data_IF_437176578209
#
_entry.id   IF_437176578209
#
_cell.length_a   1.000
_cell.length_b   1.000
_cell.length_c   1.000
_cell.angle_alpha   90.00
_cell.angle_beta   90.00
_cell.angle_gamma   90.00
#
_symmetry.space_group_name_H-M   'P 1'
#
loop_
_entity.id
_entity.type
_entity.pdbx_description
1 polymer ?
#
# COMPACT_ATOMS: atom_id res chain seq x y z
N UNK A 1 -23.09 14.45 27.83
CA UNK A 1 -22.00 14.95 27.87
C UNK A 1 -21.51 14.83 26.81
N UNK A 2 -20.94 16.08 26.28
CA UNK A 2 -20.42 16.52 24.62
C UNK A 2 -18.91 17.13 25.71
N UNK A 3 -18.29 16.89 25.24
CA UNK A 3 -16.31 17.17 25.95
C UNK A 3 -16.25 18.26 24.79
N UNK A 4 -16.13 19.27 25.40
CA UNK A 4 -15.32 20.79 24.62
C UNK A 4 -13.96 19.95 23.34
N UNK A 5 -13.74 19.87 22.62
CA UNK A 5 -12.78 20.01 21.41
C UNK A 5 -12.29 20.82 21.43
N UNK A 6 -12.21 21.88 21.96
CA UNK A 6 -11.28 23.10 21.83
C UNK A 6 -9.88 23.37 22.12
N UNK A 7 -9.33 22.84 22.43
CA UNK A 7 -7.60 23.05 22.68
C UNK A 7 -7.10 22.51 21.69
N UNK A 8 -6.89 22.34 21.20
CA UNK A 8 -6.16 21.37 19.83
C UNK A 8 -5.37 22.75 18.53
N UNK A 9 -6.07 23.55 18.83
CA UNK A 9 -5.28 24.86 18.32
C UNK A 9 -4.89 25.76 18.72
N UNK A 10 -4.42 25.77 20.26
CA UNK A 10 -3.89 26.66 20.62
C UNK A 10 -2.43 26.48 20.89
N UNK A 11 -2.05 24.76 20.34
CA UNK A 11 -0.24 24.58 20.51
C UNK A 11 0.58 25.04 18.75
N UNK A 12 -0.17 25.86 17.95
CA UNK A 12 0.40 26.40 16.89
C UNK A 12 1.24 27.53 16.89
N UNK A 13 2.26 27.78 17.53
CA UNK A 13 2.75 28.95 17.32
C UNK A 13 3.66 29.59 15.72
N UNK A 14 3.02 30.12 15.19
CA UNK A 14 3.33 30.78 13.87
C UNK A 14 4.80 31.69 13.77
N UNK A 15 5.84 31.11 14.10
CA UNK A 15 6.91 32.00 13.60
C UNK A 15 6.59 32.50 12.27
N UNK A 16 6.29 33.74 12.63
CA UNK A 16 6.27 34.54 11.07
C UNK A 16 7.96 35.17 11.15
N UNK A 17 8.57 34.53 9.76
CA UNK A 17 9.78 34.72 8.97
C UNK A 17 9.58 36.15 8.84
N UNK A 18 10.48 37.08 9.80
CA UNK A 18 10.98 38.47 9.78
C UNK A 18 11.19 38.96 8.33
N UNK A 19 10.35 39.42 8.17
CA UNK A 19 10.32 40.53 6.80
C UNK A 19 11.61 41.23 6.71
N UNK A 20 12.94 41.07 6.29
CA UNK A 20 13.50 41.81 5.35
C UNK A 20 12.96 42.05 4.24
N UNK A 21 13.00 43.69 4.42
CA UNK A 21 12.84 44.23 3.01
C UNK A 21 13.55 44.22 1.71
N UNK A 22 12.77 43.84 0.65
CA UNK A 22 13.33 43.74 -0.66
C UNK A 22 13.33 45.16 -1.25
N UNK A 23 14.20 46.17 -1.91
CA UNK A 23 13.69 47.16 -2.33
C UNK A 23 13.19 47.01 -3.73
N UNK A 24 12.45 47.57 -3.94
CA UNK A 24 11.23 47.52 -5.26
C UNK A 24 12.00 48.28 -6.29
N UNK A 25 12.78 48.10 -7.15
CA UNK A 25 13.27 48.48 -8.52
C UNK A 25 13.96 47.75 -9.09
N UNK A 26 13.52 46.84 -10.17
CA UNK A 26 14.33 46.42 -11.09
C UNK A 26 13.13 45.56 -11.77
N UNK A 27 13.41 46.36 -13.46
CA UNK A 27 12.17 45.53 -14.37
C UNK A 27 12.15 44.04 -14.74
N UNK A 28 11.34 43.17 -13.91
CA UNK A 28 11.40 41.82 -14.12
C UNK A 28 11.24 41.58 -15.63
N UNK A 29 11.93 40.79 -16.04
CA UNK A 29 12.17 40.22 -17.67
C UNK A 29 11.69 38.57 -16.88
N UNK A 30 10.61 38.02 -17.92
CA UNK A 30 10.63 36.79 -17.84
C UNK A 30 11.33 35.43 -17.73
N UNK A 31 12.01 35.40 -17.28
CA UNK A 31 12.86 33.80 -17.19
C UNK A 31 12.50 32.94 -16.65
N UNK A 32 11.78 32.10 -17.12
CA UNK A 32 11.35 30.92 -16.60
C UNK A 32 12.65 29.95 -15.99
N UNK A 33 11.84 29.79 -14.02
CA UNK A 33 12.35 29.15 -13.47
C UNK A 33 13.24 27.63 -14.03
N UNK A 34 14.43 27.81 -14.77
CA UNK A 34 15.36 27.08 -15.44
C UNK A 34 15.79 26.15 -14.04
N UNK A 35 15.33 24.78 -14.07
CA UNK A 35 15.65 23.79 -13.57
C UNK A 35 16.93 23.44 -13.57
N UNK A 36 17.80 23.69 -12.15
CA UNK A 36 19.31 23.82 -12.01
C UNK A 36 19.23 22.34 -11.48
N UNK A 37 19.32 21.09 -12.80
CA UNK A 37 20.06 20.03 -12.86
C UNK A 37 21.66 20.18 -11.98
N UNK A 38 21.61 20.00 -10.49
CA UNK A 38 22.54 19.80 -9.72
C UNK A 38 23.19 18.54 -10.28
N UNK A 39 24.15 19.06 -11.25
CA UNK A 39 25.12 17.24 -11.34
C UNK A 39 26.22 17.50 -10.26
N UNK A 40 25.76 17.30 -9.42
CA UNK A 40 26.11 16.08 -8.14
C UNK A 40 26.86 14.90 -8.64
N UNK A 41 27.39 14.13 -8.98
CA UNK A 41 27.37 13.14 -9.69
C UNK A 41 26.73 11.83 -8.17
N UNK A 42 25.83 11.38 -8.65
CA UNK A 42 24.89 10.69 -8.37
C UNK A 42 25.21 8.98 -9.18
N UNK A 43 26.27 8.88 -9.29
CA UNK A 43 26.95 7.73 -9.66
C UNK A 43 27.73 6.51 -8.61
N UNK A 44 26.08 5.34 -8.81
CA UNK A 44 27.07 4.08 -7.81
C UNK A 44 26.53 4.19 -6.32
N UNK A 45 24.73 4.65 -6.15
CA UNK A 45 24.78 3.72 -4.97
C UNK A 45 23.92 2.47 -5.54
N UNK A 46 24.77 1.38 -5.18
CA UNK A 46 24.39 -0.17 -5.12
C UNK A 46 22.62 -0.67 -5.01
N UNK A 47 22.12 0.01 -4.49
CA UNK A 47 21.07 0.41 -3.94
C UNK A 47 19.68 0.75 -4.81
N UNK A 48 20.00 2.20 -5.41
CA UNK A 48 19.23 2.89 -6.59
C UNK A 48 18.81 1.56 -7.67
N UNK A 49 17.23 1.39 -7.73
CA UNK A 49 16.76 0.31 -8.53
C UNK A 49 17.22 0.88 -10.01
N UNK A 50 17.99 0.54 -10.91
CA UNK A 50 18.26 0.61 -12.41
C UNK A 50 17.18 0.12 -13.48
N UNK A 51 16.16 1.48 -13.86
CA UNK A 51 15.21 1.19 -14.64
C UNK A 51 15.26 1.32 -15.96
N UNK A 52 15.70 0.08 -16.37
CA UNK A 52 15.90 -0.44 -18.05
C UNK A 52 14.18 -0.75 -18.47
N UNK A 53 14.25 0.60 -19.51
CA UNK A 53 12.71 0.33 -20.14
C UNK A 53 11.63 0.96 -19.67
N UNK A 54 10.73 0.58 -20.24
CA UNK A 54 9.59 1.25 -19.63
C UNK A 54 8.49 0.82 -19.91
N UNK A 55 7.29 0.78 -18.60
CA UNK A 55 6.10 0.22 -19.29
C UNK A 55 4.64 1.45 -18.63
N UNK A 56 4.13 1.88 -19.88
CA UNK A 56 3.15 3.20 -19.52
C UNK A 56 1.86 2.50 -19.62
N UNK A 57 0.37 2.42 -18.83
CA UNK A 57 -0.32 1.65 -18.32
C UNK A 57 -1.26 2.78 -18.25
N UNK A 58 -2.62 2.36 -18.98
CA UNK A 58 -4.21 3.05 -18.86
C UNK A 58 -5.14 1.87 -18.53
N UNK A 59 -6.18 2.57 -18.08
CA UNK A 59 -7.79 1.83 -17.83
C UNK A 59 -8.73 2.64 -18.38
N UNK A 60 -9.21 2.36 -19.27
CA UNK A 60 -10.07 2.93 -19.80
C UNK A 60 -11.36 2.41 -20.02
N UNK A 61 -12.58 3.16 -21.12
CA UNK A 61 -13.86 2.71 -21.27
C UNK A 61 -14.62 1.24 -20.48
N UNK A 62 -15.04 1.86 -18.81
CA UNK A 62 -15.65 0.43 -18.21
C UNK A 62 -16.62 0.52 -19.15
N UNK A 63 -17.24 -1.26 -19.71
CA UNK A 63 -18.62 -1.43 -20.40
C UNK A 63 -19.13 -2.42 -19.72
N UNK A 64 -20.27 -2.21 -19.13
CA UNK A 64 -21.42 -3.42 -18.93
C UNK A 64 -21.21 -4.59 -19.96
N UNK A 65 -20.87 -5.40 -19.72
CA UNK A 65 -21.09 -6.91 -20.36
C UNK A 65 -22.33 -7.41 -19.61
N UNK A 66 -23.16 -8.68 -20.77
CA UNK A 66 -23.99 -9.35 -20.30
C UNK A 66 -24.89 -8.33 -19.01
N UNK A 67 -25.38 -7.39 -19.90
CA UNK A 67 -26.80 -6.57 -19.21
C UNK A 67 -28.20 -6.52 -18.48
N UNK A 68 -28.48 -7.94 -19.58
CA UNK A 68 -30.06 -8.88 -19.38
C UNK A 68 -29.51 -9.86 -18.76
N UNK A 69 -28.57 -10.35 -17.97
CA UNK A 69 -28.42 -11.35 -17.49
C UNK A 69 -28.09 -11.06 -15.86
N UNK A 70 -28.17 -12.10 -15.14
CA UNK A 70 -27.68 -12.50 -13.88
C UNK A 70 -25.88 -12.51 -13.50
N UNK A 71 -25.71 -13.01 -14.85
CA UNK A 71 -23.81 -12.75 -14.69
C UNK A 71 -23.39 -11.30 -15.20
N UNK A 72 -23.90 -10.67 -15.39
CA UNK A 72 -23.61 -9.14 -15.86
C UNK A 72 -22.25 -8.86 -14.25
N UNK A 73 -21.59 -8.13 -15.96
CA UNK A 73 -20.19 -7.33 -15.62
C UNK A 73 -19.54 -6.56 -15.85
N UNK A 74 -18.75 -5.50 -15.64
CA UNK A 74 -18.45 -4.71 -15.92
C UNK A 74 -16.80 -5.25 -16.31
N UNK A 75 -16.48 -4.63 -17.59
CA UNK A 75 -15.29 -5.05 -18.34
C UNK A 75 -14.25 -3.54 -18.48
N UNK A 76 -13.00 -3.42 -18.42
CA UNK A 76 -11.96 -2.26 -18.85
C UNK A 76 -11.43 -2.71 -19.53
N UNK A 77 -10.93 -1.79 -20.41
CA UNK A 77 -10.19 -1.80 -21.58
C UNK A 77 -8.46 -1.27 -20.88
N UNK A 78 -8.03 -2.50 -20.20
CA UNK A 78 -6.54 -1.87 -20.56
C UNK A 78 -5.46 -2.03 -21.92
N UNK A 79 -4.58 -1.17 -21.69
CA UNK A 79 -3.61 -0.48 -22.52
C UNK A 79 -2.47 -0.74 -22.14
N UNK A 80 -1.47 -0.79 -22.50
CA UNK A 80 -0.33 -0.47 -22.12
C UNK A 80 0.90 0.12 -23.28
N UNK A 81 2.21 0.94 -23.02
CA UNK A 81 2.94 1.12 -24.06
C UNK A 81 4.62 0.90 -23.80
N UNK A 82 5.12 0.33 -24.05
CA UNK A 82 6.29 -0.16 -23.72
C UNK A 82 7.19 -0.70 -24.67
N UNK A 83 8.57 -0.98 -24.11
CA UNK A 83 9.65 -1.00 -25.24
C UNK A 83 10.46 -2.44 -23.94
N UNK A 84 9.96 -2.55 -23.52
CA UNK A 84 10.62 -3.98 -22.50
C UNK A 84 10.52 -5.53 -23.58
N UNK A 85 11.54 -6.06 -23.78
CA UNK A 85 11.71 -7.35 -24.76
C UNK A 85 10.64 -8.19 -24.19
N UNK A 86 10.02 -8.13 -22.91
CA UNK A 86 9.36 -9.23 -22.61
C UNK A 86 7.81 -9.32 -23.60
N UNK A 87 7.63 -7.95 -23.61
CA UNK A 87 6.37 -7.63 -24.97
C UNK A 87 6.48 -7.79 -26.04
N UNK A 88 5.35 -8.79 -26.61
CA UNK A 88 5.62 -8.95 -27.70
C UNK A 88 5.43 -8.04 -29.06
N UNK A 89 4.38 -6.68 -28.28
CA UNK A 89 4.03 -5.97 -29.19
C UNK A 89 4.40 -4.66 -28.18
N UNK A 90 4.76 -3.46 -29.29
CA UNK A 90 4.91 -2.34 -27.74
C UNK A 90 3.75 -1.78 -27.65
N UNK A 91 2.86 -2.22 -27.79
CA UNK A 91 1.25 -1.45 -28.10
C UNK A 91 0.27 -2.32 -27.32
N UNK A 92 0.17 -3.31 -26.03
CA UNK A 92 -1.20 -4.51 -26.46
C UNK A 92 -1.95 -3.86 -25.42
N UNK A 93 -3.11 -4.26 -25.70
CA UNK A 93 -4.45 -4.36 -25.34
C UNK A 93 -5.42 -5.23 -24.83
N UNK A 94 -5.85 -5.24 -24.15
CA UNK A 94 -7.21 -6.25 -23.46
C UNK A 94 -8.20 -5.55 -23.29
N UNK A 95 -9.25 -6.23 -23.04
CA UNK A 95 -10.29 -6.18 -21.83
C UNK A 95 -10.37 -7.41 -20.60
N UNK A 96 -10.70 -6.85 -19.29
CA UNK A 96 -10.39 -7.52 -18.29
C UNK A 96 -11.08 -6.71 -17.52
N UNK A 97 -12.25 -7.59 -16.93
CA UNK A 97 -13.35 -7.68 -15.34
C UNK A 97 -12.09 -7.65 -14.26
N UNK A 98 -13.29 -7.35 -13.14
CA UNK A 98 -12.10 -6.57 -12.19
C UNK A 98 -11.73 -8.62 -11.51
N UNK A 99 -12.49 -9.26 -11.43
CA UNK A 99 -11.90 -10.66 -11.06
C UNK A 99 -10.68 -11.13 -11.50
N UNK A 100 -10.24 -10.89 -12.81
CA UNK A 100 -8.87 -10.85 -13.97
C UNK A 100 -7.60 -10.15 -12.73
N UNK A 101 -7.99 -8.78 -12.44
CA UNK A 101 -7.14 -7.78 -11.49
C UNK A 101 -6.57 -8.85 -9.92
N UNK A 102 -7.60 -8.94 -9.66
CA UNK A 102 -7.86 -9.81 -8.51
C UNK A 102 -7.06 -11.16 -8.68
N UNK A 103 -6.98 -11.86 -9.63
CA UNK A 103 -6.02 -13.48 -9.89
C UNK A 103 -4.83 -12.61 -10.21
N UNK A 104 -4.77 -11.41 -11.17
CA UNK A 104 -3.28 -11.45 -11.32
C UNK A 104 -2.94 -10.87 -9.90
N UNK A 105 -3.09 -9.62 -9.26
CA UNK A 105 -2.44 -9.53 -7.71
C UNK A 105 -2.36 -10.54 -6.64
N UNK A 106 -3.30 -11.56 -6.64
CA UNK A 106 -3.03 -12.98 -5.59
C UNK A 106 -1.62 -13.99 -6.26
N UNK A 107 -1.67 -13.76 -7.28
CA UNK A 107 -1.08 -14.73 -7.93
C UNK A 107 0.55 -13.89 -7.90
N UNK A 108 0.60 -12.36 -8.17
CA UNK A 108 1.69 -11.65 -7.80
C UNK A 108 2.68 -12.01 -6.84
N UNK A 109 1.68 -11.87 -5.66
CA UNK A 109 2.05 -11.97 -3.73
C UNK A 109 2.56 -13.06 -3.70
N UNK A 110 2.07 -14.46 -4.67
CA UNK A 110 2.42 -15.70 -4.30
C UNK A 110 3.89 -16.15 -4.59
N UNK A 111 4.10 -15.47 -5.83
CA UNK A 111 5.22 -15.52 -7.00
C UNK A 111 6.43 -14.81 -6.82
N UNK A 112 5.98 -13.53 -6.07
CA UNK A 112 6.72 -12.59 -5.82
C UNK A 112 6.79 -12.03 -4.17
N UNK A 113 6.95 -12.98 -3.23
CA UNK A 113 7.00 -13.03 -1.91
C UNK A 113 7.23 -11.25 -0.73
N UNK A 114 8.62 -11.68 -1.53
CA UNK A 114 9.52 -10.17 -1.09
C UNK A 114 8.96 -8.90 -1.75
N UNK A 115 8.20 -8.95 -3.15
CA UNK A 115 7.78 -7.56 -3.47
C UNK A 115 6.38 -7.17 -3.23
N UNK A 116 6.64 -5.93 -3.05
CA UNK A 116 5.42 -5.25 -2.60
C UNK A 116 4.34 -4.68 -3.19
N UNK A 117 3.39 -5.81 -3.39
CA UNK A 117 2.59 -5.84 -4.88
C UNK A 117 1.76 -5.06 -4.12
N UNK A 118 1.06 -4.12 -5.19
CA UNK A 118 -0.34 -2.88 -4.72
C UNK A 118 -1.85 -3.79 -4.26
N UNK A 119 -2.10 -2.97 -3.62
CA UNK A 119 -3.53 -3.60 -3.04
C UNK A 119 -4.53 -2.78 -4.10
N UNK A 120 -5.21 -3.66 -4.41
CA UNK A 120 -6.49 -3.52 -5.15
C UNK A 120 -7.59 -2.76 -3.93
N UNK A 121 -8.65 -1.86 -4.96
CA UNK A 121 -9.81 -1.13 -4.10
C UNK A 121 -10.57 -2.58 -3.76
N UNK A 122 -10.91 -1.80 -2.08
CA UNK A 122 -11.14 -3.00 -1.28
C UNK A 122 -13.12 -3.21 -1.60
N UNK A 123 -12.90 -4.83 -1.66
CA UNK A 123 -14.53 -5.04 -1.92
C UNK A 123 -15.20 -4.57 -0.74
N UNK A 124 -15.22 -4.25 0.26
CA UNK A 124 -15.78 -4.40 1.37
C UNK A 124 -16.08 -2.61 1.93
N UNK A 125 -16.01 -1.63 0.94
CA UNK A 125 -16.17 0.04 1.23
C UNK A 125 -17.55 -0.03 1.27
N UNK A 126 -17.97 0.47 2.35
CA UNK A 126 -19.56 0.72 2.64
C UNK A 126 -20.45 1.48 0.95
N UNK A 127 -19.05 2.33 0.53
CA UNK A 127 -19.74 2.92 -0.70
C UNK A 127 -19.77 1.89 -1.69
N UNK A 128 -19.00 0.42 -1.60
CA UNK A 128 -19.09 -0.56 -2.44
C UNK A 128 -20.35 -1.19 -2.14
N UNK A 129 -20.75 -1.30 -1.09
CA UNK A 129 -21.74 -2.54 -0.32
C UNK A 129 -23.65 -1.99 -1.06
N UNK A 130 -23.43 -0.56 -0.70
CA UNK A 130 -25.14 0.21 -0.66
C UNK A 130 -25.12 0.92 -1.66
N UNK A 131 -24.67 0.87 -2.88
CA UNK A 131 -24.64 1.66 -4.25
C UNK A 131 -24.83 0.47 -5.36
N UNK A 132 -25.32 0.90 -6.61
CA UNK A 132 -25.21 -0.22 -7.78
C UNK A 132 -24.03 -0.24 -8.15
N UNK A 133 -23.55 -1.29 -8.64
CA UNK A 133 -21.84 -1.66 -9.23
C UNK A 133 -21.86 -1.46 -10.59
N UNK A 134 -22.79 -0.99 -11.13
CA UNK A 134 -23.29 -0.66 -12.59
C UNK A 134 -23.41 1.36 -12.55
N UNK A 135 -23.71 1.94 -11.32
CA UNK A 135 -24.01 3.21 -11.55
C UNK A 135 -22.62 3.98 -12.76
N UNK A 136 -22.57 5.25 -13.41
CA UNK A 136 -21.77 5.16 -13.71
C UNK A 136 -20.15 5.89 -12.81
N UNK A 137 -20.59 6.64 -11.64
CA UNK A 137 -19.30 6.93 -10.63
C UNK A 137 -19.07 6.07 -10.13
N UNK A 138 -19.59 4.62 -10.02
CA UNK A 138 -18.89 3.47 -9.10
C UNK A 138 -18.00 2.67 -10.34
N UNK A 139 -18.59 2.83 -11.30
CA UNK A 139 -17.45 2.25 -12.64
C UNK A 139 -16.37 2.93 -12.79
N UNK A 140 -16.66 4.54 -12.65
CA UNK A 140 -15.53 5.65 -12.84
C UNK A 140 -14.57 5.57 -12.03
N UNK A 141 -14.91 5.46 -10.46
CA UNK A 141 -14.15 5.17 -9.00
C UNK A 141 -13.71 3.95 -9.40
N UNK A 142 -14.16 3.12 -9.49
CA UNK A 142 -12.77 1.63 -9.83
C UNK A 142 -12.10 1.84 -10.88
N UNK A 143 -12.49 2.37 -12.06
CA UNK A 143 -11.53 2.52 -13.37
C UNK A 143 -10.36 3.32 -12.91
N UNK A 144 -10.44 4.55 -11.62
CA UNK A 144 -8.90 4.89 -11.16
C UNK A 144 -8.74 3.93 -10.26
N UNK A 145 -9.36 3.40 -9.88
CA UNK A 145 -8.15 2.79 -8.96
C UNK A 145 -7.38 1.35 -9.56
N UNK A 146 -8.25 1.06 -10.37
CA UNK A 146 -7.18 -0.30 -11.17
C UNK A 146 -6.52 0.47 -11.83
N UNK A 147 -6.42 1.77 -12.53
CA UNK A 147 -5.32 2.58 -13.45
C UNK A 147 -4.26 2.69 -12.42
N UNK A 148 -5.04 3.07 -10.76
CA UNK A 148 -3.10 3.15 -10.28
C UNK A 148 -3.10 1.68 -9.56
N UNK A 149 -3.26 1.00 -9.31
CA UNK A 149 -2.88 -0.49 -9.25
C UNK A 149 -2.09 -0.84 -10.30
N UNK A 150 -1.98 -0.53 -11.92
CA UNK A 150 -1.64 -0.82 -12.86
C UNK A 150 -0.20 -0.03 -13.02
N UNK A 151 -0.21 1.12 -12.60
CA UNK A 151 0.27 2.29 -12.77
C UNK A 151 1.68 2.30 -11.71
N UNK A 152 1.46 1.32 -10.67
CA UNK A 152 1.92 1.37 -9.38
C UNK A 152 2.97 -0.13 -9.93
N UNK A 153 2.03 -1.17 -10.35
CA UNK A 153 2.90 -2.38 -11.12
C UNK A 153 3.58 -2.16 -12.25
N UNK A 154 3.29 -0.87 -13.25
CA UNK A 154 4.43 -0.33 -14.20
C UNK A 154 5.62 0.30 -13.75
N UNK A 155 5.56 1.33 -12.60
CA UNK A 155 6.45 1.56 -12.05
C UNK A 155 7.49 0.70 -11.11
N UNK A 156 6.88 -0.33 -10.63
CA UNK A 156 7.94 -2.09 -10.09
C UNK A 156 8.74 -2.43 -10.94
N UNK A 157 10.10 -2.42 -11.20
CA UNK A 157 11.67 -2.81 -11.92
C UNK A 157 11.42 -4.24 -11.42
N UNK A 158 10.89 -5.29 -11.00
CA UNK A 158 10.60 -6.79 -11.06
C UNK A 158 9.19 -7.08 -11.62
N UNK A 159 8.33 -6.82 -11.05
CA UNK A 159 6.79 -7.17 -11.53
C UNK A 159 6.41 -6.50 -12.55
N UNK A 160 6.84 -5.39 -13.37
CA UNK A 160 6.82 -4.86 -14.97
C UNK A 160 6.95 -5.81 -15.36
N UNK A 161 8.18 -6.60 -15.09
CA UNK A 161 9.06 -7.87 -16.05
C UNK A 161 8.40 -9.01 -16.10
N UNK A 162 7.07 -9.00 -15.45
CA UNK A 162 6.32 -10.51 -14.73
C UNK A 162 5.66 -11.58 -16.21
N UNK A 163 5.69 -12.49 -16.52
CA UNK A 163 5.53 -13.02 -17.66
C UNK A 163 3.76 -13.65 -17.14
N UNK A 164 3.55 -13.04 -16.73
CA UNK A 164 1.80 -13.04 -15.91
C UNK A 164 1.45 -11.52 -15.91
N UNK A 165 1.98 -10.37 -15.68
CA UNK A 165 1.91 -9.18 -15.91
C UNK A 165 1.93 -9.03 -17.63
N UNK A 166 2.63 -9.69 -18.28
CA UNK A 166 2.59 -9.74 -19.86
C UNK A 166 1.42 -10.49 -20.50
N UNK A 167 0.95 -11.27 -20.31
CA UNK A 167 0.12 -11.71 -20.50
C UNK A 167 -1.65 -11.71 -20.00
N UNK A 168 -1.35 -10.44 -19.03
CA UNK A 168 -2.47 -9.82 -18.45
C UNK A 168 -2.70 -8.23 -19.72
N UNK A 169 -1.88 -8.16 -20.43
CA UNK A 169 -1.80 -6.79 -21.42
C UNK A 169 -2.02 -7.48 -22.73
N UNK A 170 -1.52 -8.61 -23.04
CA UNK A 170 -1.61 -9.21 -24.78
C UNK A 170 -2.29 -10.17 -24.57
N UNK A 171 -2.78 -11.32 -23.92
CA UNK A 171 -3.58 -12.49 -24.16
C UNK A 171 -5.26 -12.28 -24.46
N UNK A 172 -5.87 -12.88 -25.22
CA UNK A 172 -7.03 -12.86 -25.51
C UNK A 172 -7.55 -13.73 -24.73
N UNK A 173 -7.18 -14.75 -24.68
CA UNK A 173 -7.14 -16.13 -23.89
C UNK A 173 -6.61 -16.26 -22.59
N UNK A 174 -7.13 -14.92 -21.67
CA UNK A 174 -6.78 -14.50 -20.37
C UNK A 174 -7.25 -16.18 -19.77
N UNK A 175 -8.67 -16.81 -19.60
CA UNK A 175 -8.78 -17.95 -19.30
C UNK A 175 -7.79 -19.03 -19.22
N UNK A 176 -7.04 -19.03 -20.57
CA UNK A 176 -6.33 -20.30 -20.70
C UNK A 176 -5.08 -20.06 -19.93
N UNK A 177 -4.05 -18.95 -20.05
CA UNK A 177 -3.64 -17.82 -19.16
C UNK A 177 -3.33 -18.36 -17.53
N UNK A 178 -4.80 -18.17 -16.95
CA UNK A 178 -4.93 -18.58 -15.63
C UNK A 178 -4.86 -19.47 -15.11
N UNK A 179 -5.37 -20.62 -15.57
CA UNK A 179 -5.25 -21.88 -15.89
C UNK A 179 -3.89 -22.56 -16.12
N UNK A 180 -3.28 -22.12 -16.97
CA UNK A 180 -1.98 -22.76 -17.12
C UNK A 180 -0.96 -22.05 -15.84
N UNK A 181 -1.10 -20.41 -16.03
CA UNK A 181 -0.35 -20.38 -14.50
C UNK A 181 -0.38 -21.04 -12.87
N UNK A 182 -1.82 -21.33 -12.81
CA UNK A 182 -2.00 -22.48 -11.96
C UNK A 182 -1.25 -23.57 -11.89
N UNK A 183 -2.00 -24.25 -13.15
CA UNK A 183 -0.56 -25.72 -13.40
C UNK A 183 0.79 -25.70 -13.12
N UNK A 184 1.50 -24.61 -13.41
CA UNK A 184 2.63 -24.99 -14.08
C UNK A 184 3.13 -23.45 -12.69
N UNK A 185 3.28 -22.71 -11.89
CA UNK A 185 3.47 -21.28 -11.38
C UNK A 185 5.13 -21.59 -10.93
N UNK A 186 5.67 -20.25 -11.53
CA UNK A 186 7.23 -19.87 -11.76
C UNK A 186 7.86 -20.62 -10.51
N UNK A 187 8.96 -21.16 -10.33
CA UNK A 187 9.65 -21.27 -9.10
C UNK A 187 9.08 -21.92 -8.12
N UNK A 188 8.14 -22.83 -8.35
CA UNK A 188 8.11 -24.04 -7.37
C UNK A 188 9.04 -25.64 -7.83
N UNK A 189 10.21 -25.25 -7.28
CA UNK A 189 11.00 -26.65 -7.57
C UNK A 189 10.22 -27.60 -6.00
N UNK A 190 10.01 -28.57 -6.40
CA UNK A 190 8.98 -29.77 -5.68
C UNK A 190 10.23 -30.03 -4.36
N UNK A 191 9.87 -28.80 -3.21
CA UNK A 191 10.53 -28.76 -2.13
C UNK A 191 9.50 -30.16 -1.26
N UNK A 192 10.56 -31.63 -0.97
CA UNK A 192 9.98 -32.45 -0.12
C UNK A 192 8.71 -32.11 1.04
N UNK A 193 8.13 -31.99 1.22
CA UNK A 193 7.08 -32.17 1.98
C UNK A 193 7.30 -31.94 3.66
N UNK A 194 8.43 -31.83 4.46
CA UNK A 194 9.27 -32.46 5.34
C UNK A 194 8.87 -30.49 6.16
N UNK A 195 9.06 -29.35 5.40
CA UNK A 195 8.86 -28.04 6.00
C UNK A 195 7.51 -27.91 6.07
N UNK A 196 6.49 -28.04 5.14
CA UNK A 196 4.86 -27.76 5.51
C UNK A 196 4.64 -28.26 6.42
N UNK A 197 4.44 -29.81 7.12
CA UNK A 197 4.20 -30.26 8.08
C UNK A 197 4.46 -29.36 9.55
N UNK A 198 5.50 -28.92 9.23
CA UNK A 198 6.44 -28.16 11.01
C UNK A 198 5.48 -26.90 10.85
N UNK A 199 5.60 -26.66 9.68
CA UNK A 199 5.34 -24.78 9.44
C UNK A 199 3.69 -24.49 10.05
N UNK A 200 3.21 -25.95 9.72
CA UNK A 200 1.22 -25.57 10.06
C UNK A 200 1.26 -25.83 11.68
N UNK A 201 1.85 -26.08 12.39
CA UNK A 201 1.61 -26.76 13.87
C UNK A 201 2.63 -25.73 14.56
N UNK A 202 3.25 -24.72 14.45
CA UNK A 202 3.88 -24.01 15.13
C UNK A 202 3.52 -22.45 15.01
N UNK A 203 2.26 -21.99 14.35
CA UNK A 203 1.30 -20.78 13.84
C UNK A 203 1.63 -20.34 15.42
N UNK A 204 2.69 -19.75 16.76
CA UNK A 204 2.24 -19.12 17.55
C UNK A 204 2.49 -18.05 17.03
N UNK A 205 1.31 -17.35 17.34
CA UNK A 205 1.06 -15.40 16.79
C UNK A 205 1.41 -14.54 17.02
N UNK A 206 2.32 -15.09 19.10
CA UNK A 206 3.03 -14.33 19.44
C UNK A 206 4.43 -14.77 19.31
N UNK A 207 5.07 -15.25 18.77
CA UNK A 207 6.68 -15.46 19.02
C UNK A 207 7.20 -14.03 18.39
N UNK A 208 8.40 -13.53 19.12
CA UNK A 208 9.18 -12.36 18.53
C UNK A 208 10.46 -12.82 18.15
N UNK A 209 11.20 -12.50 17.25
CA UNK A 209 12.32 -12.76 16.80
C UNK A 209 13.48 -12.39 18.30
N UNK A 210 14.34 -13.08 18.18
CA UNK A 210 15.42 -13.02 19.36
C UNK A 210 15.69 -12.22 19.48
N UNK A 211 16.96 -11.93 18.33
CA UNK A 211 17.77 -11.33 17.51
C UNK A 211 17.46 -10.69 16.30
N UNK A 212 16.53 -9.13 16.86
CA UNK A 212 15.98 -8.74 15.61
C UNK A 212 16.95 -8.00 15.12
N UNK A 213 16.91 -7.42 13.86
CA UNK A 213 17.84 -6.78 13.11
C UNK A 213 17.30 -5.68 12.99
N UNK A 214 18.16 -4.32 13.70
CA UNK A 214 17.94 -2.97 13.89
C UNK A 214 17.61 -2.14 12.65
N UNK A 215 17.35 -2.69 11.41
CA UNK A 215 17.15 -2.22 10.40
C UNK A 215 15.78 -2.04 9.75
N UNK A 216 15.32 -3.89 10.19
CA UNK A 216 13.96 -4.02 10.10
C UNK A 216 13.05 -3.32 11.09
N UNK A 217 13.65 -2.80 12.15
CA UNK A 217 12.88 -2.20 13.72
C UNK A 217 12.96 -0.77 13.14
N UNK A 218 13.36 -0.17 12.92
CA UNK A 218 13.50 1.10 12.00
C UNK A 218 12.60 1.17 10.70
N UNK A 219 12.75 0.56 9.84
CA UNK A 219 11.88 -0.24 8.92
C UNK A 219 10.41 0.05 9.78
N UNK A 220 10.45 -0.38 10.01
CA UNK A 220 9.00 -0.25 10.48
C UNK A 220 8.15 0.16 11.48
N UNK A 221 8.91 0.81 12.81
CA UNK A 221 9.08 2.33 13.18
C UNK A 221 8.33 3.35 11.73
N UNK A 222 9.25 3.58 10.93
CA UNK A 222 9.26 4.93 9.59
C UNK A 222 7.43 4.02 9.04
N UNK A 223 7.53 3.13 8.62
CA UNK A 223 6.07 2.57 8.34
C UNK A 223 4.73 3.10 9.40
N UNK A 224 4.91 2.45 10.53
CA UNK A 224 4.10 2.89 11.41
C UNK A 224 3.35 4.59 11.58
N UNK A 225 4.75 5.12 11.66
CA UNK A 225 4.70 6.29 11.83
C UNK A 225 3.70 7.30 10.46
N UNK A 226 4.61 6.67 9.48
CA UNK A 226 3.96 7.21 7.74
C UNK A 226 2.23 6.70 7.90
N UNK A 227 1.82 5.61 8.09
CA UNK A 227 0.55 5.23 8.38
C UNK A 227 -0.13 6.02 9.19
N UNK A 228 -0.01 6.26 10.39
CA UNK A 228 -0.66 7.42 11.42
C UNK A 228 -0.74 8.76 10.43
N UNK A 229 0.82 8.81 9.69
CA UNK A 229 0.33 10.62 8.83
C UNK A 229 -0.90 10.57 8.24
N UNK A 230 -0.60 9.26 7.51
CA UNK A 230 -1.88 9.21 6.52
C UNK A 230 -3.57 9.38 7.16
N UNK A 231 -3.45 8.71 8.04
CA UNK A 231 -4.89 8.73 8.45
C UNK A 231 -5.32 9.36 9.00
N UNK A 232 -4.24 10.69 10.30
CA UNK A 232 -4.94 11.54 10.30
C UNK A 232 -4.67 12.54 9.13
N UNK A 233 -4.43 12.94 8.22
CA UNK A 233 -4.07 13.33 6.86
C UNK A 233 -5.55 13.14 6.34
N UNK A 234 -5.93 12.34 6.12
CA UNK A 234 -7.18 11.29 5.34
C UNK A 234 -8.59 12.26 6.48
N UNK A 235 -8.35 12.24 7.56
CA UNK A 235 -9.48 12.52 8.63
C UNK A 235 -9.74 14.15 8.64
N UNK A 236 -8.32 14.90 8.39
CA UNK A 236 -8.44 16.26 8.69
C UNK A 236 -9.01 16.62 7.16
N UNK A 237 -8.68 16.25 5.83
CA UNK A 237 -9.39 16.21 4.65
C UNK A 237 -11.03 16.10 4.38
N UNK A 238 -11.25 14.76 5.06
CA UNK A 238 -12.92 14.64 5.03
C UNK A 238 -13.50 15.07 6.00
N UNK A 239 -12.97 15.99 7.22
CA UNK A 239 -13.59 17.47 7.92
C UNK A 239 -13.16 18.82 6.99
N UNK A 240 -12.07 18.94 6.45
CA UNK A 240 -12.25 20.48 5.24
C UNK A 240 -13.33 19.90 4.32
N UNK A 241 -13.46 18.80 3.52
CA UNK A 241 -14.28 18.32 2.42
C UNK A 241 -15.95 18.53 3.35
N UNK A 242 -16.15 18.12 4.17
CA UNK A 242 -17.45 18.67 5.13
C UNK A 242 -17.93 19.74 5.08
N UNK A 243 -16.70 20.29 5.65
CA UNK A 243 -16.52 22.16 5.89
C UNK A 243 -17.17 22.75 4.25
N UNK A 244 -16.47 22.85 3.57
CA UNK A 244 -16.67 22.90 1.89
C UNK A 244 -18.09 22.55 1.50
N UNK A 245 -18.61 21.50 1.73
CA UNK A 245 -19.69 20.99 1.52
C UNK A 245 -21.01 21.91 1.98
N UNK A 246 -21.02 22.66 3.66
CA UNK A 246 -21.94 23.04 4.42
C UNK A 246 -21.26 24.88 3.73
N UNK A 247 -20.37 25.32 3.56
CA UNK A 247 -20.23 26.42 2.86
C UNK A 247 -20.70 26.76 1.37
N UNK A 248 -20.63 25.74 0.70
CA UNK A 248 -21.12 25.70 -0.51
C UNK A 248 -22.44 25.85 -0.64
N UNK A 249 -23.26 25.42 0.55
CA UNK A 249 -24.95 25.64 1.10
C UNK A 249 -25.53 26.44 1.21
N UNK A 250 -24.27 27.26 2.30
CA UNK A 250 -24.49 28.72 2.79
C UNK A 250 -24.28 29.93 2.25
N UNK A 251 -23.37 29.26 0.66
CA UNK A 251 -23.10 30.34 -0.44
C UNK A 251 -24.66 30.18 -1.09
N UNK A 252 -25.31 29.42 -1.76
CA UNK A 252 -26.04 28.94 -2.13
C UNK A 252 -27.78 30.03 -1.40
N UNK A 253 -27.79 29.56 -0.10
CA UNK A 253 -28.90 30.15 0.89
C UNK A 253 -28.86 31.84 0.88
N UNK A 254 -27.97 31.99 1.06
CA UNK A 254 -27.17 33.61 0.57
C UNK A 254 -27.53 34.33 -0.07
N UNK A 255 -27.12 33.68 -1.73
CA UNK A 255 -27.65 33.81 -3.21
C UNK A 255 -29.18 34.11 -3.01
N UNK A 256 -29.76 33.25 -2.52
CA UNK A 256 -31.48 32.98 -2.85
C UNK A 256 -32.31 34.33 -1.95
N UNK A 257 -31.29 34.28 -0.44
CA UNK A 257 -31.71 35.33 0.42
C UNK A 257 -31.76 36.72 -0.70
N UNK A 258 -30.63 37.34 -0.59
CA UNK A 258 -30.33 38.57 -1.73
C UNK A 258 -30.81 38.37 -2.94
N UNK A 259 -31.42 37.88 -3.56
CA UNK A 259 -31.87 37.58 -4.51
C UNK A 259 -33.28 37.95 -4.24
N UNK A 260 -34.22 37.17 -3.10
CA UNK A 260 -35.31 37.75 -2.19
C UNK A 260 -35.73 39.57 -2.12
N UNK A 261 -34.03 39.95 -1.70
CA UNK A 261 -34.25 41.58 -1.23
C UNK A 261 -34.26 42.12 -2.61
N UNK A 262 -33.56 41.95 -3.89
CA UNK A 262 -33.76 42.11 -5.38
C UNK A 262 -35.15 42.68 -5.67
N UNK A 263 -36.40 41.67 -4.84
CA UNK A 263 -37.82 42.02 -5.70
C UNK A 263 -38.20 43.18 -4.52
N UNK A 264 -38.07 43.30 -3.14
CA UNK A 264 -38.31 44.23 -2.43
C UNK A 264 -37.96 45.99 -2.56
N UNK A 265 -36.56 45.71 -3.19
CA UNK A 265 -36.04 47.14 -3.25
C UNK A 265 -35.45 47.29 -5.09
N UNK A 266 -36.43 48.36 -5.62
CA UNK A 266 -36.96 48.75 -6.83
C UNK A 266 -35.58 49.33 -7.10
N UNK A 267 -34.61 49.89 -6.44
CA UNK A 267 -33.87 50.91 -6.70
C UNK A 267 -32.37 50.54 -7.42
N UNK A 268 -32.14 49.11 -6.23
CA UNK A 268 -30.59 48.43 -6.41
C UNK A 268 -31.02 47.11 -6.78
N UNK A 269 -32.28 46.45 -7.33
CA UNK A 269 -32.49 45.10 -7.84
C UNK A 269 -31.48 44.67 -8.95
N UNK A 270 -30.99 45.30 -10.01
CA UNK A 270 -29.93 45.08 -10.78
C UNK A 270 -28.53 44.41 -10.32
N UNK A 271 -28.33 45.60 -9.39
CA UNK A 271 -26.87 45.01 -8.04
C UNK A 271 -27.08 43.79 -7.83
N UNK A 272 -28.63 43.85 -7.15
CA UNK A 272 -28.10 42.25 -6.36
C UNK A 272 -28.19 41.48 -6.83
N UNK A 273 -29.45 41.17 -8.18
CA UNK A 273 -29.73 40.29 -8.66
C UNK A 273 -27.72 39.50 -9.51
N UNK A 274 -26.82 40.74 -10.22
CA UNK A 274 -26.04 40.60 -9.94
C UNK A 274 -24.77 39.40 -8.98
N UNK A 275 -25.26 39.98 -7.79
CA UNK A 275 -24.81 40.09 -6.21
C UNK A 275 -25.03 38.17 -6.01
N UNK A 276 -26.04 38.52 -6.13
CA UNK A 276 -26.63 36.27 -6.29
C UNK A 276 -26.25 35.96 -7.15
N UNK A 277 -26.07 36.34 -8.75
CA UNK A 277 -25.83 35.47 -9.37
C UNK A 277 -23.79 34.61 -9.17
N UNK A 278 -23.59 35.79 -9.08
CA UNK A 278 -22.22 35.44 -8.25
C UNK A 278 -21.84 34.90 -7.05
N UNK A 279 -23.07 34.78 -6.17
CA UNK A 279 -22.70 34.10 -4.79
C UNK A 279 -22.83 32.72 -5.52
N UNK A 280 -24.03 32.47 -6.47
CA UNK A 280 -24.19 31.13 -6.85
C UNK A 280 -23.21 30.60 -7.55
N UNK A 281 -22.43 30.95 -8.84
CA UNK A 281 -21.18 30.78 -9.34
C UNK A 281 -19.96 30.67 -8.34
N UNK A 282 -20.08 31.10 -7.51
CA UNK A 282 -18.47 30.73 -6.32
C UNK A 282 -19.13 29.73 -5.87
N UNK A 283 -20.18 29.19 -5.31
CA UNK A 283 -21.18 28.22 -4.80
C UNK A 283 -21.04 26.86 -6.06
N UNK A 284 -20.94 27.28 -7.20
CA UNK A 284 -20.79 26.17 -8.18
C UNK A 284 -19.16 25.87 -8.32
N UNK A 285 -18.25 27.12 -8.35
CA UNK A 285 -16.62 27.01 -8.11
C UNK A 285 -16.47 25.85 -6.99
N UNK A 286 -16.68 25.76 -6.07
CA UNK A 286 -16.61 25.37 -4.85
C UNK A 286 -16.97 23.73 -4.90
N UNK A 287 -18.00 23.66 -5.30
CA UNK A 287 -18.50 21.81 -5.54
C UNK A 287 -17.62 21.42 -6.79
N UNK A 288 -17.33 22.35 -7.80
CA UNK A 288 -16.31 21.58 -8.58
C UNK A 288 -14.98 21.18 -8.22
N UNK A 289 -14.70 22.62 -7.76
CA UNK A 289 -13.09 22.19 -6.60
C UNK A 289 -13.10 20.82 -5.85
N UNK A 290 -14.33 20.67 -5.04
CA UNK A 290 -14.45 19.30 -4.28
C UNK A 290 -14.16 18.23 -4.72
N UNK A 291 -15.72 17.77 -6.45
CA UNK A 291 -15.10 17.07 -6.95
C UNK A 291 -14.25 16.68 -7.66
N UNK A 292 -13.70 17.33 -7.85
CA UNK A 292 -11.98 17.76 -9.18
C UNK A 292 -10.58 17.55 -8.47
N UNK A 293 -10.78 17.76 -6.90
CA UNK A 293 -9.88 18.13 -6.33
C UNK A 293 -9.69 17.49 -5.11
N UNK A 294 -10.39 17.95 -4.44
CA UNK A 294 -10.47 17.17 -2.96
C UNK A 294 -10.75 15.41 -2.57
N UNK A 295 -11.64 15.09 -3.42
CA UNK A 295 -12.41 14.02 -3.68
C UNK A 295 -11.44 12.95 -4.32
N UNK A 296 -10.84 12.92 -5.64
CA UNK A 296 -9.65 12.60 -5.99
C UNK A 296 -8.35 12.20 -4.83
N UNK A 297 -8.12 13.94 -4.60
CA UNK A 297 -7.16 13.66 -3.22
C UNK A 297 -7.17 12.76 -2.17
N UNK A 298 -8.15 12.93 -1.53
CA UNK A 298 -8.92 11.76 -0.55
C UNK A 298 -8.90 10.42 -0.54
N UNK A 299 -9.39 9.90 -2.18
CA UNK A 299 -9.36 8.77 -2.60
C UNK A 299 -7.71 8.33 -2.76
N UNK A 300 -6.83 8.89 -3.09
CA UNK A 300 -5.27 9.11 -3.35
C UNK A 300 -4.53 8.43 -2.12
N UNK A 301 -4.66 9.50 -1.30
CA UNK A 301 -4.71 9.15 0.21
C UNK A 301 -5.20 7.75 0.67
N UNK A 302 -6.14 7.86 0.37
CA UNK A 302 -6.61 5.92 1.29
C UNK A 302 -5.61 4.76 0.30
N UNK A 303 -5.83 5.19 -0.90
CA UNK A 303 -4.51 4.38 -2.08
C UNK A 303 -3.46 3.87 -1.41
N UNK A 304 -2.72 5.00 -0.96
CA UNK A 304 -1.33 5.14 -0.57
C UNK A 304 -1.24 4.42 0.88
N UNK A 305 -2.43 4.83 1.92
CA UNK A 305 -2.31 3.67 2.90
C UNK A 305 -2.79 2.45 2.81
N UNK A 306 -3.28 2.06 1.79
CA UNK A 306 -3.85 0.90 1.58
C UNK A 306 -2.39 -0.42 1.16
N UNK A 307 -1.81 0.65 -0.19
CA UNK A 307 -0.64 0.16 -0.62
C UNK A 307 0.80 0.44 0.48
N UNK A 308 1.19 1.09 1.51
CA UNK A 308 1.87 0.71 3.11
C UNK A 308 1.36 -0.60 3.69
N UNK A 309 -0.07 -0.67 3.69
CA UNK A 309 -0.06 -2.29 4.23
C UNK A 309 -0.05 -3.26 3.90
N UNK A 310 0.77 -3.14 2.29
CA UNK A 310 0.92 -4.19 1.57
C UNK A 310 2.33 -4.48 1.93
N UNK A 311 3.28 -3.33 1.82
CA UNK A 311 4.76 -3.18 2.81
C UNK A 311 4.62 -3.48 3.84
N UNK A 312 4.03 -3.02 4.73
CA UNK A 312 3.53 -4.11 5.71
C UNK A 312 3.88 -5.38 6.10
N UNK A 313 2.95 -5.59 5.10
CA UNK A 313 2.70 -7.26 4.90
C UNK A 313 4.01 -7.86 4.53
N UNK A 314 4.87 -7.37 3.59
CA UNK A 314 6.20 -7.89 3.29
C UNK A 314 7.25 -8.13 4.18
N UNK A 315 7.33 -6.49 5.73
CA UNK A 315 7.92 -6.92 6.57
C UNK A 315 8.10 -8.05 7.64
N UNK A 316 6.45 -8.39 7.79
CA UNK A 316 6.15 -9.41 8.58
C UNK A 316 6.20 -10.48 8.26
N UNK A 317 6.33 -10.44 6.48
CA UNK A 317 6.59 -12.21 6.48
C UNK A 317 7.93 -12.29 6.26
N UNK A 318 8.66 -11.25 5.98
CA UNK A 318 10.33 -11.33 6.51
C UNK A 318 10.66 -12.16 7.57
N UNK A 319 9.96 -11.49 9.35
CA UNK A 319 10.02 -11.67 10.30
C UNK A 319 9.37 -13.07 10.72
N UNK A 320 8.71 -13.26 10.15
CA UNK A 320 7.91 -15.04 9.80
C UNK A 320 8.54 -15.98 9.33
N UNK A 321 9.73 -15.60 8.85
CA UNK A 321 10.78 -16.01 7.80
C UNK A 321 11.95 -16.64 9.02
N UNK A 322 12.26 -15.23 9.42
CA UNK A 322 13.43 -15.25 10.26
C UNK A 322 13.23 -15.87 11.60
N UNK A 323 11.57 -15.75 12.42
CA UNK A 323 11.09 -17.01 13.50
C UNK A 323 11.33 -18.57 12.93
N UNK A 324 10.69 -18.70 11.76
CA UNK A 324 10.96 -20.16 10.89
C UNK A 324 12.24 -21.04 11.40
N UNK A 325 13.12 -20.03 10.91
CA UNK A 325 14.90 -20.38 10.69
C UNK A 325 14.76 -20.41 12.57
N UNK A 326 14.61 -19.61 13.88
CA UNK A 326 15.23 -20.17 14.75
C UNK A 326 14.48 -20.61 15.38
N UNK A 327 13.39 -21.46 15.14
CA UNK A 327 12.32 -22.26 15.91
C UNK A 327 12.81 -23.69 15.54
N UNK A 328 13.20 -23.90 14.19
CA UNK A 328 13.78 -25.00 13.47
C UNK A 328 15.39 -24.96 14.42
N UNK A 329 16.13 -24.43 14.54
CA UNK A 329 17.37 -24.30 15.04
C UNK A 329 17.19 -24.75 16.70
N UNK A 330 16.09 -24.64 17.41
CA UNK A 330 15.81 -24.20 18.71
C UNK A 330 15.20 -26.35 18.53
N UNK A 331 14.50 -26.45 17.60
CA UNK A 331 14.47 -27.96 17.91
C UNK A 331 14.95 -28.44 17.57
N UNK A 332 16.05 -28.28 16.65
CA UNK A 332 17.43 -29.30 16.10
C UNK A 332 18.25 -29.13 17.92
N UNK A 333 18.54 -28.29 18.22
CA UNK A 333 19.04 -28.41 19.53
C UNK A 333 18.63 -29.08 20.62
N UNK A 334 17.25 -29.22 20.71
CA UNK A 334 16.48 -29.86 21.81
C UNK A 334 16.64 -31.65 21.32
N UNK A 335 16.64 -31.87 20.13
CA UNK A 335 16.66 -33.13 19.59
C UNK A 335 18.26 -33.82 19.83
N UNK A 336 18.96 -32.85 19.60
CA UNK A 336 20.57 -32.96 19.95
C UNK A 336 20.83 -33.38 21.40
N UNK A 337 20.27 -32.37 22.03
CA UNK A 337 20.36 -32.97 23.82
C UNK A 337 19.86 -33.84 24.06
N UNK A 338 18.31 -34.58 23.79
CA UNK A 338 17.54 -35.87 24.02
C UNK A 338 18.82 -36.84 23.33
N UNK A 339 19.55 -36.83 22.14
CA UNK A 339 20.35 -37.43 21.62
C UNK A 339 21.20 -37.85 22.54
N UNK A 340 21.88 -36.73 23.24
CA UNK A 340 22.87 -36.64 24.10
C UNK A 340 22.72 -37.67 25.10
N UNK A 341 21.51 -37.01 25.48
CA UNK A 341 21.17 -37.96 27.06
C UNK A 341 21.46 -39.61 26.80
N UNK A 342 20.53 -39.26 25.92
CA UNK A 342 20.74 -40.84 25.37
C UNK A 342 21.76 -42.08 25.41
N UNK A 343 22.50 -41.31 24.87
CA UNK A 343 24.10 -41.85 24.41
C UNK A 343 25.25 -42.00 25.68
N UNK A 344 24.32 -41.03 26.97
CA UNK A 344 25.23 -40.45 28.11
C UNK A 344 24.42 -42.17 28.82
N UNK A 345 23.83 -41.99 28.45
CA UNK A 345 23.16 -43.74 29.40
C UNK A 345 23.27 -44.78 28.67
N UNK A 346 23.04 -45.15 27.79
CA UNK A 346 23.91 -46.11 27.19
C UNK A 346 25.73 -46.24 27.09
N UNK A 347 25.91 -45.42 27.62
CA UNK A 347 27.75 -45.00 27.90
C UNK A 347 28.22 -45.67 29.37
N UNK A 348 27.10 -45.63 30.23
CA UNK A 348 26.96 -45.80 31.79
C UNK A 348 27.65 -44.37 32.02
N UNK A 349 27.71 -43.15 31.65
CA UNK A 349 28.38 -41.91 32.15
C UNK A 349 26.83 -41.34 32.81
N UNK A 350 25.73 -41.68 33.05
CA UNK A 350 24.55 -40.98 33.71
C UNK A 350 24.74 -40.74 35.40
N UNK A 351 26.06 -41.04 35.57
CA UNK A 351 25.55 -41.00 37.29
C UNK A 351 27.11 -39.56 37.32
N UNK A 352 26.85 -38.57 37.79
CA UNK A 352 27.22 -37.69 38.50
C UNK A 352 26.59 -36.69 38.71
N UNK A 353 25.52 -35.92 38.38
CA UNK A 353 24.96 -34.97 39.11
C UNK A 353 23.66 -35.22 39.89
N UNK A 354 23.37 -35.09 40.93
CA UNK A 354 22.83 -35.01 42.13
C UNK A 354 21.23 -34.88 41.59
N UNK A 355 20.73 -35.96 41.46
CA UNK A 355 19.19 -36.02 40.97
C UNK A 355 18.64 -37.36 42.06
N UNK A 356 17.73 -36.68 42.97
CA UNK A 356 16.90 -37.83 43.92
C UNK A 356 16.68 -39.24 43.82
N UNK A 357 16.20 -39.80 45.29
CA UNK A 357 15.77 -40.94 45.24
C UNK A 357 15.08 -41.73 44.16
N UNK A 358 14.09 -41.03 43.96
CA UNK A 358 13.31 -41.60 42.74
C UNK A 358 13.63 -42.14 41.31
N UNK A 359 14.63 -40.93 40.93
CA UNK A 359 15.17 -41.72 39.65
C UNK A 359 16.33 -42.58 39.41
N UNK A 360 17.28 -42.84 40.92
CA UNK A 360 17.77 -44.30 40.92
C UNK A 360 16.96 -45.64 41.49
N UNK A 361 15.72 -45.38 41.69
CA UNK A 361 14.46 -46.71 41.77
C UNK A 361 14.14 -46.82 40.40
N UNK A 362 14.07 -46.10 39.51
CA UNK A 362 13.47 -45.75 38.69
C UNK A 362 14.51 -46.90 37.30
N UNK A 363 15.82 -46.35 37.49
CA UNK A 363 16.53 -47.26 36.95
C UNK A 363 17.24 -48.32 36.72
N UNK A 364 16.85 -49.01 38.00
CA UNK A 364 17.06 -50.39 38.98
C UNK A 364 16.19 -51.06 38.58
N UNK A 365 14.92 -50.95 38.36
CA UNK A 365 13.62 -51.40 37.70
C UNK A 365 14.02 -51.41 36.15
N UNK A 366 14.45 -50.72 35.63
CA UNK A 366 15.06 -50.88 34.33
C UNK A 366 15.69 -51.65 34.26
N UNK A 367 16.38 -51.84 34.48
CA UNK A 367 17.64 -52.51 34.54
C UNK A 367 17.41 -54.30 35.21
N UNK A 368 16.74 -54.23 35.94
CA UNK A 368 15.95 -55.53 35.95
C UNK A 368 15.51 -56.29 35.00
N UNK A 369 14.72 -55.35 33.98
CA UNK A 369 13.92 -55.91 32.80
C UNK A 369 14.87 -56.42 31.69
N UNK A 370 16.18 -56.49 31.50
CA UNK A 370 17.13 -56.99 30.84
C UNK A 370 17.05 -57.10 28.88
N UNK A 371 18.14 -56.68 28.52
CA UNK A 371 18.72 -57.26 27.41
C UNK A 371 17.95 -56.51 25.77
N UNK A 372 16.73 -56.82 26.11
CA UNK A 372 15.99 -56.08 25.22
C UNK A 372 15.20 -54.29 24.95
N UNK A 373 15.48 -53.92 26.47
CA UNK A 373 15.89 -52.42 26.30
C UNK A 373 17.32 -52.02 25.82
N UNK A 374 18.06 -51.89 25.91
CA UNK A 374 19.18 -51.79 24.95
C UNK A 374 19.55 -51.62 23.54
N UNK A 375 18.87 -52.96 23.32
CA UNK A 375 18.42 -52.73 21.62
C UNK A 375 17.52 -52.21 21.26
N UNK A 376 16.56 -51.49 22.27
CA UNK A 376 15.47 -50.24 22.06
C UNK A 376 16.02 -48.87 21.77
N UNK A 377 17.06 -48.52 22.68
CA UNK A 377 17.77 -47.48 22.78
C UNK A 377 19.11 -47.18 21.90
N UNK A 378 19.38 -47.87 21.59
CA UNK A 378 20.09 -48.09 20.44
C UNK A 378 19.33 -47.76 18.93
N UNK A 379 18.05 -48.52 18.67
CA UNK A 379 17.62 -47.66 17.66
C UNK A 379 16.67 -46.86 17.69
N UNK A 380 16.06 -46.27 19.03
CA UNK A 380 15.61 -44.74 18.77
C UNK A 380 17.27 -43.81 18.93
N UNK A 381 17.59 -43.90 19.70
CA UNK A 381 19.42 -43.13 19.22
C UNK A 381 19.23 -43.30 17.28
N UNK A 382 19.73 -44.31 16.46
CA UNK A 382 20.10 -44.59 15.10
C UNK A 382 18.90 -43.34 14.58
N UNK A 383 17.55 -43.33 15.17
CA UNK A 383 16.57 -43.09 14.46
C UNK A 383 16.29 -41.19 14.98
N UNK A 384 17.07 -41.03 15.94
CA UNK A 384 17.09 -39.18 16.34
C UNK A 384 18.78 -39.03 15.72
N UNK A 385 19.61 -39.82 15.15
CA UNK A 385 20.70 -39.37 14.29
C UNK A 385 20.50 -39.23 13.13
N UNK A 386 19.33 -39.72 12.57
CA UNK A 386 18.62 -39.67 11.47
C UNK A 386 17.92 -38.43 11.11
N UNK A 387 16.99 -38.02 12.15
CA UNK A 387 16.38 -36.96 12.36
C UNK A 387 16.89 -35.60 12.48
N UNK A 388 18.03 -35.57 13.40
CA UNK A 388 19.09 -34.78 13.36
C UNK A 388 20.29 -34.15 12.19
N UNK A 389 20.57 -35.28 11.09
CA UNK A 389 20.52 -34.92 9.82
C UNK A 389 19.49 -34.41 8.73
N UNK A 390 18.39 -34.60 8.82
CA UNK A 390 17.37 -33.93 7.99
C UNK A 390 16.84 -32.76 8.85
N UNK A 391 17.06 -32.61 9.96
CA UNK A 391 16.94 -31.23 10.82
C UNK A 391 17.66 -30.26 10.79
N UNK A 392 19.46 -30.57 10.39
CA UNK A 392 20.08 -29.81 10.03
C UNK A 392 20.27 -29.25 8.95
N UNK A 393 19.81 -30.48 7.68
CA UNK A 393 19.97 -30.00 6.27
C UNK A 393 18.63 -28.62 6.30
N UNK A 394 17.48 -29.07 6.87
CA UNK A 394 16.51 -27.99 6.82
C UNK A 394 16.35 -26.61 7.39
N UNK A 395 17.89 -26.90 8.90
CA UNK A 395 17.97 -25.35 9.44
C UNK A 395 18.95 -24.50 8.41
N UNK A 396 19.74 -25.45 7.70
CA UNK A 396 20.54 -24.59 6.67
C UNK A 396 19.78 -23.77 5.82
N UNK A 397 19.28 -24.70 4.93
CA UNK A 397 18.05 -24.26 3.82
C UNK A 397 17.06 -23.07 4.57
N UNK A 398 16.74 -23.25 5.47
CA UNK A 398 15.59 -22.24 5.97
C UNK A 398 16.66 -20.91 6.70
N UNK A 399 17.87 -21.03 7.07
CA UNK A 399 18.69 -19.52 7.04
C UNK A 399 19.18 -19.42 5.79
N UNK A 400 19.47 -19.71 4.81
CA UNK A 400 19.52 -19.36 3.53
C UNK A 400 18.65 -18.47 2.87
N UNK A 401 17.09 -19.59 3.00
CA UNK A 401 15.99 -18.49 2.96
C UNK A 401 15.47 -17.39 3.58
N UNK A 402 15.57 -17.05 4.60
CA UNK A 402 15.97 -15.89 5.41
C UNK A 402 16.73 -15.30 5.14
N UNK A 403 17.80 -15.15 4.55
CA UNK A 403 18.98 -14.56 4.49
C UNK A 403 18.45 -14.29 3.21
N UNK A 404 18.44 -14.69 1.91
CA UNK A 404 17.95 -14.44 0.59
C UNK A 404 17.00 -13.45 0.70
N UNK A 405 15.67 -13.75 1.80
CA UNK A 405 14.25 -12.93 1.28
C UNK A 405 14.86 -11.77 2.34
N UNK A 406 15.43 -11.76 3.43
CA UNK A 406 15.79 -10.35 4.17
C UNK A 406 16.66 -9.52 3.14
N UNK A 407 17.79 -10.05 2.28
CA UNK A 407 18.22 -9.13 1.24
C UNK A 407 17.39 -8.50 0.23
N UNK A 408 16.20 -9.39 0.07
CA UNK A 408 15.48 -8.87 -1.30
C UNK A 408 14.42 -7.91 -1.06
N UNK A 409 14.50 -8.35 0.80
CA UNK A 409 13.28 -7.03 1.33
C UNK A 409 13.99 -6.28 1.35
N UNK A 410 15.46 -5.65 1.52
CA UNK A 410 16.16 -4.60 2.00
C UNK A 410 16.27 -4.02 0.46
N UNK A 411 16.29 -4.21 -0.91
CA UNK A 411 15.93 -4.01 -2.26
C UNK A 411 15.02 -3.19 -2.33
N UNK A 412 13.52 -3.98 -1.75
CA UNK A 412 12.34 -3.86 -2.34
C UNK A 412 11.66 -2.38 -1.22
N UNK A 413 12.33 -1.94 -0.30
CA UNK A 413 12.31 -0.57 0.91
C UNK A 413 12.47 0.18 0.17
N UNK A 414 13.92 0.13 -0.71
CA UNK A 414 14.21 0.85 -1.93
C UNK A 414 13.59 1.52 -2.59
N UNK A 415 13.08 0.50 -3.48
CA UNK A 415 12.16 0.54 -4.73
C UNK A 415 10.62 0.96 -3.69
N UNK A 416 10.17 0.90 -2.90
CA UNK A 416 8.55 1.46 -2.69
C UNK A 416 9.18 2.82 -1.54
N UNK A 417 10.50 3.10 -1.39
CA UNK A 417 10.52 3.99 -0.68
C UNK A 417 10.10 5.55 -2.14
N UNK A 418 11.24 5.01 -3.08
CA UNK A 418 11.08 5.88 -4.26
C UNK A 418 9.42 5.88 -4.77
N UNK A 419 8.85 4.82 -4.79
CA UNK A 419 7.97 4.81 -5.69
C UNK A 419 6.53 5.71 -4.82
N UNK A 420 6.56 5.50 -3.38
CA UNK A 420 5.97 6.30 -2.64
C UNK A 420 6.39 7.90 -2.41
N UNK A 421 7.62 8.25 -2.87
CA UNK A 421 7.88 9.80 -2.80
C UNK A 421 7.45 10.67 -4.35
N UNK A 422 7.46 9.50 -5.47
CA UNK A 422 6.85 10.28 -6.15
C UNK A 422 5.60 10.29 -6.66
N UNK A 423 4.79 9.33 -6.10
CA UNK A 423 3.25 9.44 -5.67
C UNK A 423 3.03 10.23 -4.99
N UNK A 424 3.70 10.81 -4.05
CA UNK A 424 3.57 12.06 -3.08
C UNK A 424 3.64 13.41 -3.48
N UNK A 425 4.79 13.29 -4.47
CA UNK A 425 4.87 14.47 -5.03
C UNK A 425 3.62 15.10 -6.20
N UNK A 426 3.51 13.80 -6.76
CA UNK A 426 1.86 13.75 -7.98
C UNK A 426 0.89 13.88 -7.14
N UNK A 427 0.82 13.64 -6.28
CA UNK A 427 -0.85 13.61 -5.52
C UNK A 427 -0.59 15.08 -4.67
N UNK A 428 0.30 15.47 -3.91
CA UNK A 428 0.16 16.94 -3.06
C UNK A 428 0.50 17.72 -4.79
N UNK A 429 1.10 17.64 -5.96
CA UNK A 429 0.97 18.97 -6.81
C UNK A 429 -0.34 18.83 -7.58
N UNK A 430 -1.03 17.83 -7.60
CA UNK A 430 -2.38 17.83 -8.10
C UNK A 430 -3.65 18.57 -7.16
N UNK A 431 -3.01 18.26 -5.97
CA UNK A 431 -4.08 18.92 -5.19
C UNK A 431 -3.89 20.94 -5.17
N UNK A 432 -2.65 21.15 -5.61
CA UNK A 432 -2.04 22.57 -5.65
C UNK A 432 -2.35 23.09 -6.46
N UNK A 433 -2.13 22.60 -7.73
CA UNK A 433 -2.67 22.65 -9.34
C UNK A 433 -4.27 23.23 -9.16
N UNK A 434 -4.97 21.83 -8.49
CA UNK A 434 -6.49 22.53 -8.73
C UNK A 434 -7.10 23.84 -7.81
N UNK A 435 -6.37 23.83 -6.62
CA UNK A 435 -6.14 24.83 -5.55
C UNK A 435 -6.06 25.85 -6.25
N UNK A 436 -5.17 26.12 -6.99
CA UNK A 436 -5.00 27.26 -7.51
C UNK A 436 -5.76 28.06 -8.67
N UNK A 437 -6.34 26.77 -9.47
CA UNK A 437 -7.43 26.67 -10.54
C UNK A 437 -8.45 27.15 -9.92
N UNK A 438 -9.27 26.62 -8.53
CA UNK A 438 -10.03 27.02 -8.16
C UNK A 438 -9.76 28.67 -7.56
N UNK A 439 -8.82 29.02 -6.87
CA UNK A 439 -8.77 30.69 -6.60
C UNK A 439 -8.85 31.56 -7.82
N UNK A 440 -8.33 31.06 -9.02
CA UNK A 440 -7.98 32.24 -10.05
C UNK A 440 -9.70 31.80 -10.61
N UNK A 441 -10.49 31.24 -10.56
CA UNK A 441 -11.43 31.23 -11.16
C UNK A 441 -12.36 31.91 -10.02
N UNK A 442 -12.07 31.72 -8.84
CA UNK A 442 -13.14 32.44 -7.74
C UNK A 442 -12.69 34.10 -7.62
N UNK A 443 -11.36 34.38 -7.94
CA UNK A 443 -11.16 35.53 -8.50
C UNK A 443 -11.78 36.67 -9.53
N UNK A 444 -11.49 35.82 -10.57
CA UNK A 444 -12.72 36.29 -11.78
C UNK A 444 -14.10 36.26 -11.42
N UNK A 445 -14.70 35.87 -10.90
CA UNK A 445 -15.93 36.11 -10.58
C UNK A 445 -16.04 37.29 -9.79
N UNK A 446 -15.08 37.36 -8.91
CA UNK A 446 -15.47 38.31 -7.64
C UNK A 446 -14.85 39.79 -8.39
N UNK A 447 -14.15 39.79 -9.51
CA UNK A 447 -13.74 40.95 -10.28
C UNK A 447 -14.82 41.46 -11.32
N UNK A 448 -15.69 40.40 -11.36
CA UNK A 448 -16.97 41.09 -12.56
C UNK A 448 -18.10 41.65 -11.80
N UNK A 449 -18.00 41.72 -10.92
CA UNK A 449 -19.14 42.18 -9.56
C UNK A 449 -18.55 43.65 -9.34
N UNK A 450 -17.17 43.81 -9.67
CA UNK A 450 -16.69 45.53 -9.26
C UNK A 450 -17.25 46.67 -9.58
N UNK A 451 -17.19 46.76 -10.76
CA UNK A 451 -17.86 47.64 -11.97
C UNK A 451 -19.28 47.83 -11.76
N UNK A 452 -20.23 46.70 -11.12
CA UNK A 452 -21.67 47.14 -10.80
C UNK A 452 -21.63 47.50 -9.69
N UNK A 453 -21.22 47.15 -8.58
CA UNK A 453 -21.11 47.64 -7.27
C UNK A 453 -20.79 49.43 -6.99
N UNK A 454 -19.65 49.81 -8.02
CA UNK A 454 -19.37 50.76 -8.39
C UNK A 454 -20.48 51.87 -8.75
N UNK A 455 -20.66 51.48 -9.43
CA UNK A 455 -22.23 52.51 -10.38
C UNK A 455 -23.06 52.63 -9.37
N UNK A 456 -23.37 52.10 -7.88
CA UNK A 456 -24.37 51.87 -7.17
C UNK A 456 -24.22 53.62 -6.74
N UNK A 457 -24.81 54.44 -6.50
CA UNK A 457 -24.62 56.08 -5.85
C UNK A 457 -25.38 55.56 -4.61
N UNK A 458 -24.75 56.01 -3.37
CA UNK A 458 -25.31 56.30 -2.28
C UNK A 458 -25.54 57.67 -2.02
N UNK A 459 -26.76 58.25 -2.81
CA UNK A 459 -27.29 59.74 -2.47
C UNK A 459 -26.89 59.20 -1.02
N UNK A 460 -26.13 60.22 -0.20
CA UNK A 460 -26.13 60.75 1.13
C UNK A 460 -26.59 61.96 1.32
#
# INVERSE_FOLDING_TARGET
MLGDDEDVFDSVTWESPSATAYDIDDPITPSGPGFRQSTVGADDDPLQPKWEGYLLTSVKDPVKELAETKDAYVSYLVQAKTNLPIFSTPNPSARRRFQDFVFLRDHLVRDFSACVVPALPDKHRLEYLTGDRFSPEFMERRRLDLHRFLQRLARHPTLQRSTLVRAFFESTEWHVQMHQHVAHPPGQEPTPGIIDNISDTLLNAFARVRKPDERFLIMRENVDKFEESLVVSERLYTRVRGRTSDLTADYHDLAVAVQGLGFLESGITDPLNHFSNTLLEFSALLRHATQTTTDPFLLHLHSLLTYSHSNRAVLKLRDQKQLDFEELSDYLSGVTADRDRLAAVISGHAGSTGLGIGAYLKDRVDAMRGTDDDRSRVEKMRKLDIKIKELQDAVTTAHETSDAFSDETLREQAVFQYAKEAEMKEMLGNLADGQIEFYKAAMEEWERIIPTIQRIRVDV
#
